data_IF_180487314451
#
_entry.id   IF_180487314451
#
_cell.length_a   1.000
_cell.length_b   1.000
_cell.length_c   1.000
_cell.angle_alpha   90.00
_cell.angle_beta   90.00
_cell.angle_gamma   90.00
#
_symmetry.space_group_name_H-M   'P 1'
#
loop_
_entity.id
_entity.type
_entity.pdbx_description
1 polymer ?
#
# COMPACT_ATOMS: atom_id res chain seq x y z
N UNK A 1 9.74 -5.36 20.82
CA UNK A 1 8.79 -7.32 21.11
C UNK A 1 9.79 -7.83 20.32
N UNK A 2 10.30 -9.00 19.92
CA UNK A 2 11.12 -9.90 19.36
C UNK A 2 10.99 -10.08 18.33
N UNK A 3 9.58 -10.34 18.17
CA UNK A 3 9.02 -10.83 16.35
C UNK A 3 7.55 -10.17 16.65
N UNK A 4 6.95 -9.43 15.34
CA UNK A 4 5.72 -9.63 15.84
C UNK A 4 5.21 -10.27 14.30
N UNK A 5 3.88 -10.62 13.65
CA UNK A 5 3.18 -10.87 12.54
C UNK A 5 2.16 -10.20 12.77
N UNK A 6 1.61 -8.96 11.83
CA UNK A 6 0.12 -8.46 11.99
C UNK A 6 -1.67 -9.80 11.07
N UNK A 7 -0.96 -10.66 10.67
CA UNK A 7 -1.78 -11.37 10.24
C UNK A 7 -1.96 -12.08 10.97
N UNK A 8 -1.44 -12.73 12.24
CA UNK A 8 -2.18 -13.26 13.15
C UNK A 8 -2.97 -12.51 14.22
N UNK A 9 -2.97 -11.07 13.47
CA UNK A 9 -4.06 -10.35 14.53
C UNK A 9 -5.14 -9.91 13.42
N UNK A 10 -5.30 -10.78 12.70
CA UNK A 10 -6.42 -10.20 11.56
C UNK A 10 -6.71 -9.16 11.34
N UNK A 11 -5.70 -8.02 11.11
CA UNK A 11 -5.95 -6.99 10.12
C UNK A 11 -4.88 -6.69 8.92
N UNK A 12 -4.85 -8.02 8.51
CA UNK A 12 -3.97 -7.75 7.35
C UNK A 12 -5.27 -8.63 5.96
N UNK A 13 -4.99 -8.06 4.86
CA UNK A 13 -6.38 -8.48 4.05
C UNK A 13 -5.30 -9.85 3.16
N UNK A 14 -6.43 -10.73 2.20
CA UNK A 14 -5.88 -11.62 1.70
C UNK A 14 -4.60 -10.95 0.56
N UNK A 15 -3.49 -11.77 -0.11
CA UNK A 15 -3.21 -11.25 -1.06
C UNK A 15 -3.78 -11.09 -2.30
N UNK A 16 -3.22 -9.77 -2.37
CA UNK A 16 -3.89 -9.54 -4.32
C UNK A 16 -2.89 -9.68 -5.46
N UNK A 17 -3.30 -9.23 -6.86
CA UNK A 17 -2.63 -9.59 -8.09
C UNK A 17 -3.01 -8.20 -8.74
N UNK A 18 -1.41 -7.14 -8.75
CA UNK A 18 -1.70 -6.26 -9.53
C UNK A 18 -1.76 -6.40 -11.13
N UNK A 19 -1.69 -7.40 -11.59
CA UNK A 19 -1.22 -7.55 -13.12
C UNK A 19 -0.12 -7.16 -14.08
N UNK A 20 -0.55 -7.11 -15.00
CA UNK A 20 0.47 -6.15 -16.03
C UNK A 20 0.46 -4.77 -15.98
N UNK A 21 0.20 -4.27 -14.73
CA UNK A 21 -0.20 -2.75 -15.02
C UNK A 21 0.76 -2.23 -13.23
N UNK A 22 1.49 -1.13 -13.69
CA UNK A 22 2.51 -0.77 -12.83
C UNK A 22 1.61 0.36 -11.19
N UNK A 23 0.56 -0.49 -10.69
CA UNK A 23 0.24 -0.12 -9.54
C UNK A 23 0.06 -0.44 -8.31
N UNK A 24 1.39 -1.09 -7.78
CA UNK A 24 2.26 -1.32 -6.92
C UNK A 24 2.15 -0.22 -5.98
N UNK A 25 2.17 1.18 -6.19
CA UNK A 25 2.12 1.64 -5.06
C UNK A 25 0.36 2.13 -4.62
N UNK A 26 -0.26 1.86 -5.33
CA UNK A 26 -1.68 1.53 -5.16
C UNK A 26 -1.97 0.86 -4.24
N UNK A 27 -1.45 -0.51 -4.19
CA UNK A 27 -1.42 -1.90 -3.54
C UNK A 27 -1.18 -1.39 -2.14
N UNK A 28 0.01 -0.56 -2.17
CA UNK A 28 0.71 -0.53 -1.10
C UNK A 28 0.35 0.21 -0.20
N UNK A 29 -0.06 1.44 -0.73
CA UNK A 29 -0.69 2.06 0.21
C UNK A 29 -2.04 1.73 1.27
N UNK A 30 -2.61 1.10 -0.11
CA UNK A 30 -4.04 0.46 0.49
C UNK A 30 -3.95 -0.50 1.31
N UNK A 31 -2.73 -1.58 1.24
CA UNK A 31 -2.93 -2.59 2.37
C UNK A 31 -2.01 -2.06 3.89
N UNK A 32 -1.46 -0.72 3.74
CA UNK A 32 -1.44 0.10 5.40
C UNK A 32 -2.22 0.70 5.73
N UNK A 33 -3.24 1.40 4.76
CA UNK A 33 -4.60 1.70 5.18
C UNK A 33 -5.43 1.41 5.95
N UNK A 34 -5.44 -0.22 4.70
CA UNK A 34 -6.59 -1.33 5.39
C UNK A 34 -6.13 -1.92 6.89
N UNK A 35 -4.86 -2.02 6.85
CA UNK A 35 -4.62 -2.25 8.59
C UNK A 35 -4.60 -1.68 9.52
N UNK A 36 -3.68 0.20 9.34
CA UNK A 36 -4.65 1.32 10.33
C UNK A 36 -5.92 1.43 10.52
N UNK A 37 -6.58 1.08 9.55
CA UNK A 37 -8.38 1.50 9.83
C UNK A 37 -8.72 -0.28 10.50
N UNK A 38 -8.63 -1.09 10.92
CA UNK A 38 -8.80 -2.45 11.06
C UNK A 38 -7.81 -2.49 12.32
N UNK A 39 -7.12 -1.99 12.51
CA UNK A 39 -6.31 -1.63 14.30
C UNK A 39 -7.21 -0.63 15.09
N UNK A 40 -7.96 0.29 14.84
CA UNK A 40 -8.65 1.76 15.11
C UNK A 40 -9.37 1.15 15.31
N UNK A 41 -10.52 0.39 14.51
CA UNK A 41 -11.86 0.47 14.37
C UNK A 41 -12.58 -1.34 14.93
N UNK A 42 -11.57 -2.16 14.41
CA UNK A 42 -11.71 -3.48 14.69
C UNK A 42 -12.73 -4.08 13.22
N UNK A 43 -12.66 -3.14 12.43
CA UNK A 43 -13.34 -4.02 11.09
C UNK A 43 -11.90 -3.76 10.30
N UNK A 44 -11.80 -5.33 9.59
CA UNK A 44 -11.01 -5.22 8.34
C UNK A 44 -11.85 -5.07 7.07
N UNK A 45 -12.18 -3.98 6.56
CA UNK A 45 -12.11 -3.70 5.06
C UNK A 45 -11.54 -3.92 3.74
N UNK A 46 -11.61 -4.29 2.94
CA UNK A 46 -11.11 -4.33 1.71
C UNK A 46 -11.38 -2.84 1.08
N UNK A 47 -10.60 -2.44 0.31
CA UNK A 47 -10.13 -0.54 -0.27
C UNK A 47 -10.05 -1.13 -1.66
N UNK A 48 -10.67 -0.40 -2.32
CA UNK A 48 -10.15 -0.02 -3.83
C UNK A 48 -9.10 0.19 -4.23
N UNK A 49 -8.09 -0.33 -4.87
CA UNK A 49 -7.20 -0.15 -5.48
C UNK A 49 -7.07 0.83 -6.89
N UNK A 50 -8.20 0.33 -7.41
CA UNK A 50 -8.78 1.22 -8.36
C UNK A 50 -9.08 2.84 -9.12
N UNK A 51 -9.36 2.57 -7.47
CA UNK A 51 -10.08 4.31 -7.28
C UNK A 51 -8.48 4.95 -7.02
N UNK A 52 -7.58 4.51 -6.75
CA UNK A 52 -6.17 5.50 -6.63
C UNK A 52 -5.64 5.15 -8.18
N UNK A 53 -6.15 4.20 -8.76
CA UNK A 53 -5.31 4.42 -10.10
C UNK A 53 -5.69 5.26 -10.85
N UNK A 54 -7.38 5.69 -11.17
CA UNK A 54 -7.57 5.89 -11.98
C UNK A 54 -8.23 7.73 -11.28
N UNK A 55 -7.90 7.91 -10.11
CA UNK A 55 -8.57 9.25 -9.34
C UNK A 55 -7.01 9.72 -8.93
N UNK A 56 -5.87 9.36 -8.61
CA UNK A 56 -4.73 10.29 -7.95
C UNK A 56 -3.82 11.19 -8.77
N UNK A 57 -4.03 12.28 -8.74
CA UNK A 57 -3.29 13.11 -9.56
C UNK A 57 -1.99 13.79 -8.82
N UNK A 58 -1.07 13.04 -10.12
CA UNK A 58 0.56 13.58 -9.68
C UNK A 58 0.67 11.87 -9.47
N UNK A 59 0.33 10.92 -9.16
CA UNK A 59 0.51 9.52 -10.16
C UNK A 59 0.15 9.74 -11.63
N UNK A 60 0.72 8.39 -12.45
CA UNK A 60 0.41 7.69 -13.22
C UNK A 60 -0.01 6.92 -13.38
N UNK A 61 -1.10 6.20 -12.74
CA UNK A 61 -2.00 5.18 -13.02
C UNK A 61 -1.27 4.04 -12.72
N UNK A 62 -1.30 3.41 -14.06
CA UNK A 62 -0.39 2.38 -14.79
C UNK A 62 0.95 2.06 -15.06
N UNK A 63 1.43 3.55 -14.80
CA UNK A 63 2.66 3.80 -15.25
C UNK A 63 3.76 4.13 -14.03
N UNK A 64 3.01 4.04 -12.93
CA UNK A 64 3.57 4.21 -11.76
C UNK A 64 3.00 5.13 -10.70
N UNK A 65 3.77 5.46 -9.79
CA UNK A 65 3.38 6.61 -8.76
C UNK A 65 4.26 6.17 -6.90
N UNK A 66 3.25 7.01 -6.18
CA UNK A 66 3.94 7.31 -4.81
C UNK A 66 3.03 7.02 -3.88
N UNK A 67 3.16 5.93 -2.67
CA UNK A 67 2.19 6.07 -1.62
C UNK A 67 2.38 6.95 -1.09
N UNK A 68 3.22 8.39 -0.54
CA UNK A 68 2.62 9.45 -0.04
C UNK A 68 1.99 10.37 -0.61
N UNK A 69 1.94 10.16 -1.75
CA UNK A 69 0.96 10.83 -3.10
C UNK A 69 -0.59 10.49 -3.03
N UNK A 70 -0.64 9.01 -2.66
CA UNK A 70 -1.43 8.68 -3.11
C UNK A 70 -2.27 8.86 -0.98
N UNK A 71 -1.42 8.73 -0.54
CA UNK A 71 -2.53 9.46 1.16
C UNK A 71 -2.71 11.07 0.82
N UNK A 72 -1.63 11.46 0.42
CA UNK A 72 -2.07 12.98 0.73
C UNK A 72 -3.57 13.46 -0.52
N UNK A 73 -3.45 12.78 -1.41
CA UNK A 73 -4.87 12.66 -2.75
C UNK A 73 -5.94 12.06 -1.51
N UNK A 74 -5.91 10.85 -1.01
CA UNK A 74 -7.03 10.16 -0.14
C UNK A 74 -7.58 11.41 0.77
N UNK A 75 -6.49 12.19 1.78
CA UNK A 75 -6.97 13.39 2.98
C UNK A 75 -7.37 14.62 2.09
N UNK A 76 -6.70 15.06 1.25
CA UNK A 76 -7.04 16.29 0.28
C UNK A 76 -8.09 16.57 -0.26
N UNK A 77 -8.12 15.29 -1.35
CA UNK A 77 -8.90 15.39 -2.58
C UNK A 77 -10.36 14.74 -1.70
N UNK A 78 -10.13 13.54 -1.25
CA UNK A 78 -11.06 12.29 -1.09
C UNK A 78 -12.00 12.49 0.33
N UNK A 79 -11.41 13.74 1.23
CA UNK A 79 -11.70 14.20 2.22
C UNK A 79 -11.43 13.40 3.93
N UNK A 80 -10.43 12.17 3.65
CA UNK A 80 -10.01 10.58 4.74
C UNK A 80 -10.63 9.93 3.86
N UNK A 81 -11.56 9.97 2.53
CA UNK A 81 -12.42 8.56 2.23
C UNK A 81 -12.16 8.03 1.62
N UNK A 82 -12.61 6.66 1.44
CA UNK A 82 -12.16 5.21 0.36
C UNK A 82 -13.60 4.54 0.09
N UNK A 83 -13.20 3.96 -0.75
CA UNK A 83 -14.42 3.42 -1.68
C UNK A 83 -14.05 1.53 -1.59
N UNK A 84 -14.61 0.75 -1.35
CA UNK A 84 -14.77 -0.77 -1.13
C UNK A 84 -14.17 -1.43 -2.53
N UNK A 85 -13.26 -1.86 -2.18
CA UNK A 85 -13.26 -2.99 -3.52
C UNK A 85 -13.99 -3.62 -4.25
N UNK A 86 -14.99 -4.11 -3.24
CA UNK A 86 -16.37 -4.70 -3.82
C UNK A 86 -17.02 -3.88 -4.71
N UNK A 87 -17.07 -2.21 -4.53
CA UNK A 87 -18.08 -1.88 -5.00
C UNK A 87 -16.98 -0.76 -6.42
N UNK A 88 -16.00 -0.41 -6.55
CA UNK A 88 -15.01 -0.04 -7.11
C UNK A 88 -13.87 -0.98 -7.74
N UNK A 89 -14.25 -1.79 -8.76
CA UNK A 89 -13.56 -3.63 -8.56
C UNK A 89 -11.97 -2.62 -9.19
N UNK A 90 -10.93 -3.52 -9.20
CA UNK A 90 -9.51 -3.64 -9.61
C UNK A 90 -9.43 -3.92 -11.49
N UNK A 91 -9.16 -3.57 -12.36
CA UNK A 91 -9.62 -4.09 -13.68
C UNK A 91 -7.70 -3.65 -14.02
N UNK A 92 -6.98 -3.24 -13.92
CA UNK A 92 -5.58 -3.41 -13.81
C UNK A 92 -5.52 -2.13 -15.35
N UNK A 93 -6.14 -1.62 -15.50
CA UNK A 93 -6.32 -0.45 -17.08
C UNK A 93 -6.48 0.96 -15.67
N UNK A 94 -6.08 1.83 -16.56
CA UNK A 94 -6.02 3.26 -16.48
C UNK A 94 -7.49 3.46 -17.00
N UNK A 95 -8.22 3.97 -15.89
CA UNK A 95 -9.30 4.67 -15.97
C UNK A 95 -9.64 5.85 -15.79
N UNK A 96 -11.21 6.13 -16.16
CA UNK A 96 -11.53 7.42 -15.55
C UNK A 96 -11.92 8.12 -13.95
N UNK A 97 -11.32 8.55 -13.61
CA UNK A 97 -11.85 8.92 -11.78
C UNK A 97 -13.28 8.86 -11.70
N UNK A 98 -13.67 7.57 -10.99
CA UNK A 98 -15.21 7.87 -10.75
C UNK A 98 -15.80 8.03 -9.44
N UNK A 99 -14.44 8.54 -8.34
CA UNK A 99 -14.49 8.26 -7.30
C UNK A 99 -16.15 8.95 -6.68
N UNK A 100 -16.97 10.21 -7.13
CA UNK A 100 -18.23 10.28 -6.67
C UNK A 100 -19.19 9.79 -7.17
N UNK A 101 -19.04 8.68 -7.78
CA UNK A 101 -20.37 7.42 -7.72
C UNK A 101 -20.56 7.03 -6.85
N UNK A 102 -19.85 6.62 -5.99
CA UNK A 102 -19.53 5.61 -5.36
C UNK A 102 -20.22 6.18 -4.03
N UNK A 103 -20.74 4.59 -2.55
CA UNK A 103 -20.37 5.43 -1.77
C UNK A 103 -18.92 5.21 -0.97
N UNK A 104 -18.73 5.70 -0.32
CA UNK A 104 -17.51 6.28 0.68
C UNK A 104 -17.48 5.85 2.12
N UNK A 105 -16.13 5.01 2.35
CA UNK A 105 -16.47 4.19 3.81
C UNK A 105 -14.85 4.81 4.45
N UNK A 106 -14.32 4.14 5.73
CA UNK A 106 -13.50 4.61 6.30
C UNK A 106 -12.88 6.26 6.68
N UNK A 107 -11.76 6.25 7.19
CA UNK A 107 -11.52 7.98 7.49
C UNK A 107 -9.89 7.77 7.31
N UNK A 108 -9.06 7.77 6.26
CA UNK A 108 -7.17 8.22 6.79
C UNK A 108 -7.63 9.70 6.97
N UNK A 109 -6.52 9.77 8.31
CA UNK A 109 -6.78 11.29 9.27
C UNK A 109 -5.71 11.99 8.34
N UNK A 110 -4.08 11.07 8.57
CA UNK A 110 -2.94 11.95 8.65
C UNK A 110 -1.86 10.46 8.35
N UNK A 111 -0.91 10.49 7.56
CA UNK A 111 0.28 9.60 7.63
C UNK A 111 1.44 10.13 8.03
N UNK A 112 2.93 9.41 8.38
CA UNK A 112 3.95 10.06 8.68
C UNK A 112 4.85 9.25 7.97
N UNK A 113 6.11 9.65 8.02
CA UNK A 113 7.41 9.39 7.19
C UNK A 113 8.27 8.47 7.99
N UNK A 114 8.42 7.53 7.71
CA UNK A 114 9.73 6.74 8.75
C UNK A 114 11.10 7.67 8.34
N UNK A 115 11.95 7.63 8.87
CA UNK A 115 13.55 7.93 8.66
C UNK A 115 13.79 7.32 7.52
N UNK A 116 15.02 7.89 6.57
CA UNK A 116 15.22 7.21 5.58
C UNK A 116 16.45 6.16 6.03
N UNK A 117 16.57 5.09 5.43
CA UNK A 117 17.91 3.72 5.61
C UNK A 117 17.35 4.24 7.14
N UNK A 118 16.51 3.69 8.28
CA UNK A 118 16.59 3.37 9.61
C UNK A 118 15.67 2.30 9.82
N UNK A 119 16.15 1.01 9.94
CA UNK A 119 15.09 0.02 10.10
C UNK A 119 14.50 -0.61 11.68
N UNK A 120 15.69 0.37 12.70
CA UNK A 120 14.96 0.23 13.90
C UNK A 120 13.77 1.55 13.86
N UNK A 121 13.33 2.41 13.41
CA UNK A 121 12.55 3.52 13.33
C UNK A 121 11.42 2.78 12.31
N UNK A 122 12.22 2.26 11.16
CA UNK A 122 10.56 1.49 10.42
C UNK A 122 10.08 0.05 11.93
N UNK A 123 11.04 -0.83 12.05
CA UNK A 123 10.54 -1.29 13.16
C UNK A 123 9.54 -1.39 14.46
N UNK A 124 10.24 0.05 15.11
CA UNK A 124 9.21 0.60 15.87
C UNK A 124 8.03 1.51 15.38
N UNK A 125 8.02 1.26 14.13
CA UNK A 125 6.67 2.50 13.58
C UNK A 125 5.70 1.38 13.34
N UNK A 126 6.21 -0.15 12.69
CA UNK A 126 5.70 -1.25 12.90
C UNK A 126 5.03 -2.03 14.10
N UNK A 127 5.74 -2.03 15.02
CA UNK A 127 5.46 -2.12 16.16
C UNK A 127 4.35 -1.47 16.86
N UNK A 128 3.76 -0.28 16.40
CA UNK A 128 3.48 1.04 16.80
C UNK A 128 2.13 1.30 16.83
N UNK A 129 2.14 1.01 14.92
CA UNK A 129 1.34 1.67 14.41
C UNK A 129 0.29 0.78 13.11
N UNK A 130 1.24 -0.60 13.40
CA UNK A 130 0.73 -1.65 12.24
C UNK A 130 1.80 -1.85 10.99
N UNK A 131 1.38 -2.31 10.01
CA UNK A 131 1.51 -3.21 8.45
C UNK A 131 2.22 -1.38 8.04
N UNK A 132 3.23 -1.00 6.96
CA UNK A 132 3.24 0.02 6.26
C UNK A 132 3.74 -0.04 5.18
N UNK A 133 3.69 0.90 4.22
CA UNK A 133 4.05 0.82 3.40
C UNK A 133 5.56 1.16 2.97
N UNK A 134 6.19 0.50 1.83
CA UNK A 134 7.66 0.50 1.74
C UNK A 134 7.90 0.57 0.17
N UNK A 135 9.36 0.85 -0.30
CA UNK A 135 9.63 0.55 -1.78
C UNK A 135 10.70 -0.35 -1.46
N UNK A 136 11.30 -0.99 -2.32
CA UNK A 136 12.07 -2.06 -2.41
C UNK A 136 12.63 -1.80 -3.99
N UNK A 137 13.72 -2.39 -4.23
CA UNK A 137 14.06 -2.76 -5.26
C UNK A 137 13.60 -4.09 -5.34
N UNK A 138 13.08 -4.52 -6.94
CA UNK A 138 12.77 -5.53 -7.08
C UNK A 138 12.90 -6.22 -8.59
N UNK A 139 14.45 -5.25 -8.63
CA UNK A 139 14.60 -5.70 -10.58
C UNK A 139 15.08 -7.43 -10.43
N UNK A 140 15.94 -7.68 -9.69
CA UNK A 140 16.54 -8.67 -9.78
C UNK A 140 15.55 -10.04 -9.94
N UNK A 141 16.01 -11.00 -10.53
CA UNK A 141 15.76 -12.43 -11.30
C UNK A 141 15.35 -13.57 -9.74
N UNK A 142 16.74 -13.40 -9.21
CA UNK A 142 16.57 -13.74 -7.50
C UNK A 142 15.15 -13.75 -6.85
N UNK A 143 15.36 -12.15 -6.90
CA UNK A 143 13.47 -11.32 -6.60
C UNK A 143 11.89 -12.31 -7.27
N UNK A 144 12.24 -12.31 -8.59
CA UNK A 144 11.15 -12.72 -9.38
C UNK A 144 11.20 -14.21 -9.13
N UNK A 145 12.17 -15.10 -8.99
CA UNK A 145 12.02 -16.54 -8.62
C UNK A 145 12.11 -16.89 -7.07
N UNK A 146 11.74 -16.20 -6.29
CA UNK A 146 11.53 -15.70 -4.65
C UNK A 146 10.73 -17.21 -3.75
N UNK A 147 10.87 -18.32 -3.26
CA UNK A 147 10.29 -19.37 -3.11
C UNK A 147 9.61 -18.84 -1.34
N UNK A 148 11.08 -19.23 -0.50
CA UNK A 148 11.01 -18.93 0.85
C UNK A 148 12.39 -19.42 1.63
N UNK A 149 12.35 -18.72 2.55
CA UNK A 149 13.81 -17.74 3.38
C UNK A 149 14.14 -16.87 4.03
N UNK A 150 14.97 -16.36 3.59
CA UNK A 150 15.12 -15.02 4.05
C UNK A 150 16.00 -14.41 2.68
N UNK A 151 15.34 -13.39 2.04
CA UNK A 151 16.10 -12.99 0.98
C UNK A 151 17.11 -12.07 1.42
N UNK A 152 18.09 -12.48 0.25
CA UNK A 152 18.72 -11.22 0.38
C UNK A 152 20.13 -11.46 -1.03
N UNK A 153 19.89 -10.24 -1.33
CA UNK A 153 20.28 -9.92 -2.55
C UNK A 153 21.67 -8.89 -2.76
N UNK A 154 23.08 -9.55 -2.67
CA UNK A 154 23.73 -8.26 -2.84
C UNK A 154 23.67 -7.41 -4.03
N UNK A 155 23.20 -7.24 -4.92
CA UNK A 155 22.98 -6.42 -6.00
C UNK A 155 22.27 -5.43 -5.45
N UNK A 156 21.44 -5.65 -4.75
CA UNK A 156 20.37 -5.28 -4.51
C UNK A 156 20.37 -3.56 -4.02
N UNK A 157 20.04 -2.71 -4.77
CA UNK A 157 19.68 -1.57 -4.85
C UNK A 157 19.04 -0.08 -3.38
N UNK A 158 19.69 -0.04 -2.73
CA UNK A 158 19.23 0.83 -1.78
C UNK A 158 18.55 1.66 -2.07
N UNK A 159 18.74 2.12 -3.15
CA UNK A 159 18.88 3.73 -3.83
C UNK A 159 18.04 3.63 -5.24
N UNK A 160 17.78 2.39 -5.96
CA UNK A 160 17.50 2.53 -6.95
C UNK A 160 15.50 1.74 -6.48
N UNK A 161 14.94 1.95 -5.71
CA UNK A 161 13.80 1.48 -5.35
C UNK A 161 12.37 1.54 -6.61
N UNK A 162 11.50 0.79 -6.60
CA UNK A 162 11.32 0.45 -8.15
C UNK A 162 9.82 -0.15 -7.79
N UNK A 163 9.52 -0.88 -6.62
CA UNK A 163 8.33 -1.72 -6.63
C UNK A 163 7.70 -1.37 -4.80
N UNK A 164 6.62 -0.40 -4.95
CA UNK A 164 5.54 -0.61 -3.36
C UNK A 164 5.06 -2.12 -2.95
N UNK A 165 5.52 -1.99 -2.02
CA UNK A 165 4.91 -3.50 -1.25
C UNK A 165 3.98 -3.02 0.78
N UNK A 166 3.56 -3.88 1.08
CA UNK A 166 3.71 -3.62 2.57
C UNK A 166 4.35 -4.24 3.33
N UNK A 167 4.67 -4.28 4.68
CA UNK A 167 5.67 -5.15 5.09
C UNK A 167 4.95 -4.66 6.78
#
# INVERSE_FOLDING_TARGET
VDSIDWREKGVVNEIKDQAACGSCWAFSAIQAAESAYAISTGTLESYSEQNLVDCVQGCYGCSGGLMDYAYKYIIDRQKGKMILESDYVYTALDGVCKFAQFQTVGNVASFLYIAENDEEDLAANVETHGPVAVAIDASHQSFQFYKSGIYDEPECSATFLNHGVGC
#
